data_IF_741026603151
#
_entry.id   IF_741026603151
#
_cell.length_a   1.000
_cell.length_b   1.000
_cell.length_c   1.000
_cell.angle_alpha   90.00
_cell.angle_beta   90.00
_cell.angle_gamma   90.00
#
_symmetry.space_group_name_H-M   'P 1'
#
loop_
_entity.id
_entity.type
_entity.pdbx_description
1 polymer ?
#
# COMPACT_ATOMS: atom_id res chain seq x y z
N UNK A 1 -21.26 -8.46 9.79
CA UNK A 1 -22.25 -8.33 10.79
C UNK A 1 -20.78 -8.51 11.89
N UNK A 2 -19.79 -8.03 11.96
CA UNK A 2 -18.79 -9.01 12.80
C UNK A 2 -18.56 -7.86 14.23
N UNK A 3 -18.88 -6.67 15.02
CA UNK A 3 -18.52 -6.11 15.60
C UNK A 3 -19.99 -5.51 16.83
N UNK A 4 -21.09 -5.23 15.77
CA UNK A 4 -22.09 -4.36 16.15
C UNK A 4 -22.06 -2.98 15.82
N UNK A 5 -21.13 -2.15 15.54
CA UNK A 5 -20.83 -1.50 15.74
C UNK A 5 -20.59 -1.10 13.70
N UNK A 6 -21.30 -1.42 13.25
CA UNK A 6 -21.51 -0.95 11.50
C UNK A 6 -21.04 0.94 11.58
N UNK A 7 -21.44 1.65 12.03
CA UNK A 7 -21.47 3.18 12.28
C UNK A 7 -19.95 3.56 12.57
N UNK A 8 -19.47 3.16 13.17
CA UNK A 8 -17.46 2.97 13.32
C UNK A 8 -17.18 3.50 11.97
N UNK A 9 -16.93 2.57 11.05
CA UNK A 9 -16.27 2.59 9.76
C UNK A 9 -17.00 3.75 8.87
N UNK A 10 -17.75 3.95 9.13
CA UNK A 10 -19.19 4.85 7.96
C UNK A 10 -18.41 6.16 8.73
N UNK A 11 -18.31 6.46 9.83
CA UNK A 11 -17.52 7.86 10.19
C UNK A 11 -16.50 8.23 9.76
N UNK A 12 -15.81 6.75 9.41
CA UNK A 12 -13.89 7.44 9.20
C UNK A 12 -13.83 7.45 7.52
N UNK A 13 -14.50 7.00 7.26
CA UNK A 13 -14.78 7.35 5.39
C UNK A 13 -15.75 8.89 4.86
N UNK A 14 -16.52 8.87 5.79
CA UNK A 14 -17.10 10.38 6.18
C UNK A 14 -15.72 11.37 6.17
N UNK A 15 -15.27 11.61 7.01
CA UNK A 15 -14.17 12.19 7.49
C UNK A 15 -13.13 11.81 5.95
N UNK A 16 -13.18 10.54 5.71
CA UNK A 16 -11.94 10.63 4.26
C UNK A 16 -12.48 11.43 3.08
N UNK A 17 -13.35 11.09 2.84
CA UNK A 17 -14.56 12.22 2.07
C UNK A 17 -14.28 13.76 2.44
N UNK A 18 -14.16 13.97 3.38
CA UNK A 18 -14.26 15.69 3.19
C UNK A 18 -12.86 15.87 3.58
N UNK A 19 -11.85 15.36 3.53
CA UNK A 19 -10.23 15.36 3.71
C UNK A 19 -9.70 15.59 1.92
N UNK A 20 -10.28 14.74 1.53
CA UNK A 20 -10.32 14.03 -0.08
C UNK A 20 -10.48 15.74 -0.95
N UNK A 21 -12.04 16.06 -0.67
CA UNK A 21 -12.56 17.14 -1.24
C UNK A 21 -11.76 18.33 -0.91
N UNK A 22 -11.62 18.89 0.62
CA UNK A 22 -10.29 19.83 0.94
C UNK A 22 -9.12 19.80 0.21
N UNK A 23 -8.48 18.52 -0.12
CA UNK A 23 -6.95 18.57 -0.78
C UNK A 23 -7.75 18.73 -2.26
N UNK A 24 -8.27 17.98 -2.58
CA UNK A 24 -8.37 18.66 -4.28
C UNK A 24 -8.65 19.68 -4.47
N UNK A 25 -10.30 20.72 -3.55
CA UNK A 25 -9.75 22.22 -4.06
C UNK A 25 -8.99 22.74 -3.68
N UNK A 26 -7.99 22.44 -2.68
CA UNK A 26 -6.66 23.13 -2.26
C UNK A 26 -5.73 22.87 -3.86
N UNK A 27 -5.30 21.89 -4.17
CA UNK A 27 -3.96 22.01 -4.67
C UNK A 27 -4.54 21.80 -6.42
N UNK A 28 -5.45 20.80 -6.80
CA UNK A 28 -6.38 21.34 -8.57
C UNK A 28 -6.14 22.63 -8.53
N UNK A 29 -6.49 23.63 -8.34
CA UNK A 29 -6.32 24.97 -8.88
C UNK A 29 -4.65 25.60 -8.98
N UNK A 30 -3.68 24.66 -8.08
CA UNK A 30 -1.95 24.41 -8.41
C UNK A 30 -1.66 24.07 -10.14
N UNK A 31 -1.00 24.59 -10.96
CA UNK A 31 -0.50 24.64 -12.25
C UNK A 31 0.20 23.41 -12.54
N UNK A 32 0.95 22.68 -11.16
CA UNK A 32 1.96 21.86 -10.84
C UNK A 32 1.60 20.42 -10.76
N UNK A 33 0.10 20.50 -10.15
CA UNK A 33 -0.40 19.31 -9.79
C UNK A 33 -1.39 18.64 -10.07
N UNK A 34 -2.43 19.51 -10.26
CA UNK A 34 -3.59 19.52 -11.46
C UNK A 34 -4.31 17.75 -10.88
N UNK A 35 -4.22 17.27 -12.16
CA UNK A 35 -4.66 15.90 -11.79
C UNK A 35 -3.80 15.13 -11.17
N UNK A 36 -2.65 14.86 -11.05
CA UNK A 36 -2.06 14.56 -9.74
C UNK A 36 -2.64 14.76 -8.64
N UNK A 37 -2.98 15.92 -7.81
CA UNK A 37 -3.71 16.12 -6.98
C UNK A 37 -4.66 14.86 -6.55
N UNK A 38 -5.60 14.94 -6.84
CA UNK A 38 -6.54 13.77 -7.20
C UNK A 38 -6.24 12.57 -6.89
N UNK A 39 -4.81 11.93 -7.27
CA UNK A 39 -4.39 10.63 -6.76
C UNK A 39 -3.88 10.91 -5.35
N UNK A 40 -2.77 11.76 -5.45
CA UNK A 40 -1.98 12.43 -3.65
C UNK A 40 -3.69 12.37 -2.54
N UNK A 41 -4.62 13.28 -3.14
CA UNK A 41 -5.79 13.47 -2.41
C UNK A 41 -6.43 12.18 -1.92
N UNK A 42 -6.39 11.18 -2.89
CA UNK A 42 -7.15 9.78 -2.63
C UNK A 42 -6.27 8.80 -1.71
N UNK A 43 -4.63 9.00 -1.63
CA UNK A 43 -3.60 8.54 -1.14
C UNK A 43 -4.18 9.09 0.72
N UNK A 44 -4.06 10.22 0.80
CA UNK A 44 -4.27 11.09 2.37
C UNK A 44 -5.84 10.72 2.88
N UNK A 45 -6.39 10.88 1.90
CA UNK A 45 -8.17 9.70 2.41
C UNK A 45 -7.73 8.46 3.12
N UNK A 46 -7.32 8.07 2.44
CA UNK A 46 -7.18 6.19 2.62
C UNK A 46 -5.86 5.77 3.96
N UNK A 47 -4.79 6.96 3.96
CA UNK A 47 -3.99 6.79 5.24
C UNK A 47 -5.17 7.39 6.17
N UNK A 48 -6.04 8.52 6.06
CA UNK A 48 -6.78 8.80 7.29
C UNK A 48 -7.75 7.88 7.79
N UNK A 49 -7.96 7.00 6.83
CA UNK A 49 -9.33 6.28 7.17
C UNK A 49 -9.01 5.20 7.62
N UNK A 50 -7.29 4.38 7.49
CA UNK A 50 -6.87 3.24 7.74
C UNK A 50 -6.37 3.57 9.38
N UNK A 51 -5.85 4.36 9.27
CA UNK A 51 -5.55 5.33 10.87
C UNK A 51 -6.74 4.73 12.04
N UNK A 52 -7.68 5.52 11.73
CA UNK A 52 -9.36 5.62 12.36
C UNK A 52 -9.92 4.22 12.58
N UNK A 53 -10.12 3.69 11.25
CA UNK A 53 -10.15 2.03 11.62
C UNK A 53 -9.37 1.31 12.38
N UNK A 54 -7.73 1.41 11.95
CA UNK A 54 -7.24 0.68 13.64
C UNK A 54 -6.96 1.18 14.50
N UNK A 55 -7.55 2.52 14.94
CA UNK A 55 -7.50 3.10 16.35
C UNK A 55 -9.24 2.37 16.63
N UNK A 56 -10.23 2.01 15.81
CA UNK A 56 -11.71 1.74 16.50
C UNK A 56 -11.30 0.23 16.72
N UNK A 57 -10.48 -0.64 16.03
CA UNK A 57 -10.61 -1.99 16.02
C UNK A 57 -9.72 -2.05 17.53
N UNK A 58 -8.50 -1.09 17.90
CA UNK A 58 -8.15 -1.42 19.23
C UNK A 58 -8.71 -1.56 20.12
N UNK A 59 -10.04 -0.25 20.17
CA UNK A 59 -11.09 0.54 21.02
C UNK A 59 -11.65 -0.93 21.10
N UNK A 60 -12.84 -1.41 19.91
CA UNK A 60 -13.57 -1.90 20.20
C UNK A 60 -13.56 -4.18 19.94
N UNK A 61 -12.45 -4.17 20.05
CA UNK A 61 -12.02 -5.81 19.95
C UNK A 61 -11.24 -6.41 20.94
N UNK A 62 -10.35 -5.86 21.64
CA UNK A 62 -9.57 -5.81 22.88
C UNK A 62 -8.53 -6.81 22.39
N UNK A 63 -8.30 -6.70 20.54
CA UNK A 63 -6.92 -7.63 19.90
C UNK A 63 -5.82 -6.91 20.45
N UNK A 64 -4.90 -7.72 20.57
CA UNK A 64 -3.64 -7.20 20.38
C UNK A 64 -3.15 -6.98 18.68
N UNK A 65 -3.18 -5.95 18.03
CA UNK A 65 -3.07 -5.46 16.93
C UNK A 65 -0.97 -5.79 16.45
N UNK A 66 -0.44 -6.76 16.03
CA UNK A 66 0.71 -6.27 16.13
C UNK A 66 0.86 -5.06 14.66
N UNK A 67 1.41 -3.91 14.90
CA UNK A 67 1.55 -2.84 14.01
C UNK A 67 3.15 -3.76 13.29
N UNK A 68 3.93 -4.24 13.66
CA UNK A 68 5.03 -4.24 13.60
C UNK A 68 5.21 -5.48 11.90
N UNK A 69 3.89 -6.11 12.43
CA UNK A 69 3.65 -7.36 10.73
C UNK A 69 2.56 -6.79 10.31
N UNK A 70 1.65 -5.88 10.35
CA UNK A 70 0.54 -5.38 9.82
C UNK A 70 0.97 -4.09 8.83
N UNK A 71 2.21 -3.43 9.70
CA UNK A 71 2.66 -2.12 8.32
C UNK A 71 3.97 -1.92 8.15
N UNK A 72 4.71 -2.40 9.04
CA UNK A 72 6.84 -2.23 8.92
C UNK A 72 6.78 -3.32 8.07
N UNK A 73 6.11 -4.55 8.38
CA UNK A 73 6.76 -5.37 7.34
C UNK A 73 6.58 -5.37 5.67
N UNK A 74 4.97 -5.20 5.70
CA UNK A 74 5.31 -4.86 3.66
C UNK A 74 5.89 -3.46 3.75
N UNK A 75 5.86 -2.09 4.13
CA UNK A 75 7.10 -1.15 3.95
C UNK A 75 7.97 -1.73 3.94
N UNK A 76 8.76 -2.06 4.63
CA UNK A 76 10.25 -2.79 4.23
C UNK A 76 10.07 -3.46 3.01
N UNK A 77 9.56 -4.61 2.62
CA UNK A 77 9.43 -5.41 1.60
C UNK A 77 9.21 -4.33 0.25
N UNK A 78 8.10 -3.27 0.01
CA UNK A 78 8.11 -2.41 -0.72
C UNK A 78 9.53 -1.37 -0.95
N UNK A 79 10.27 -1.16 -0.20
CA UNK A 79 11.35 -0.81 -0.24
C UNK A 79 12.29 -1.38 -0.55
N UNK A 80 12.57 -3.05 -0.39
CA UNK A 80 13.35 -4.00 -1.32
C UNK A 80 12.81 -3.97 -3.07
N UNK A 81 11.84 -3.62 -2.93
CA UNK A 81 11.29 -4.25 -4.30
C UNK A 81 11.74 -2.85 -5.08
N UNK A 82 11.74 -1.50 -4.38
CA UNK A 82 11.68 0.00 -5.32
C UNK A 82 13.10 -0.35 -5.53
N UNK A 83 14.10 -0.59 -4.91
CA UNK A 83 15.44 -0.53 -4.59
C UNK A 83 16.04 -1.73 -5.87
N UNK A 84 15.33 -2.82 -6.03
CA UNK A 84 16.13 -3.59 -6.99
C UNK A 84 15.35 -3.35 -8.44
N UNK A 85 14.09 -2.83 -8.28
CA UNK A 85 13.50 -2.50 -9.91
C UNK A 85 14.20 -1.01 -10.05
N UNK A 86 14.82 -0.36 -9.21
CA UNK A 86 15.73 0.94 -9.73
C UNK A 86 17.06 0.30 -10.58
N UNK A 87 17.77 -0.70 -9.27
CA UNK A 87 18.75 -1.35 -10.24
C UNK A 87 18.84 -2.21 -11.76
N UNK A 88 18.10 -3.03 -11.60
CA UNK A 88 17.80 -3.82 -12.53
C UNK A 88 16.97 -3.25 -13.56
N UNK A 89 16.15 -1.57 -13.69
CA UNK A 89 15.94 -0.61 -15.14
C UNK A 89 17.23 -0.07 -15.13
N UNK A 90 18.06 0.74 -14.52
CA UNK A 90 19.09 1.18 -15.04
C UNK A 90 20.00 0.29 -15.55
N UNK A 91 20.28 -0.81 -14.89
CA UNK A 91 21.33 -2.42 -15.26
C UNK A 91 20.82 -2.61 -17.03
N UNK A 92 19.20 -2.66 -17.39
CA UNK A 92 18.93 -2.92 -18.39
C UNK A 92 18.40 -1.92 -19.66
N UNK A 93 18.24 -0.95 -18.76
CA UNK A 93 18.28 -0.05 -19.76
C UNK A 93 19.30 0.56 -20.73
N UNK A 94 20.54 0.32 -19.88
CA UNK A 94 22.15 1.06 -20.43
C UNK A 94 22.53 -0.18 -21.41
N UNK A 95 21.94 -1.39 -21.47
CA UNK A 95 22.58 -2.35 -22.29
C UNK A 95 21.52 -2.26 -23.54
N UNK A 96 20.45 -1.78 -23.59
CA UNK A 96 19.02 -2.43 -24.90
C UNK A 96 18.63 -1.56 -25.14
N UNK A 97 19.25 0.18 -24.45
CA UNK A 97 18.66 1.77 -24.99
C UNK A 97 17.37 1.23 -25.27
N UNK A 98 16.39 0.34 -24.60
CA UNK A 98 14.91 0.34 -25.26
C UNK A 98 13.94 0.59 -24.04
N UNK A 99 13.14 1.42 -23.80
CA UNK A 99 12.89 1.96 -22.74
C UNK A 99 11.44 0.91 -22.44
N UNK A 100 10.48 0.61 -23.09
CA UNK A 100 9.51 -0.52 -23.01
C UNK A 100 10.25 -2.24 -22.50
N UNK A 101 11.46 -2.41 -23.43
CA UNK A 101 11.43 -4.17 -22.37
C UNK A 101 12.15 -4.13 -21.16
N UNK A 102 12.89 -2.58 -21.29
CA UNK A 102 13.77 -2.45 -19.81
C UNK A 102 12.71 -2.44 -18.58
N UNK A 103 11.49 -2.34 -18.82
CA UNK A 103 10.38 -1.71 -17.90
C UNK A 103 9.60 -2.84 -17.27
N UNK A 104 9.51 -3.45 -18.54
CA UNK A 104 8.91 -5.44 -18.42
C UNK A 104 9.65 -6.33 -17.37
N UNK A 105 10.96 -5.98 -18.08
CA UNK A 105 12.27 -6.86 -17.21
C UNK A 105 12.04 -6.24 -15.59
N UNK A 106 12.30 -5.19 -15.41
CA UNK A 106 12.25 -4.57 -13.87
C UNK A 106 10.93 -4.85 -13.33
N UNK A 107 9.63 -4.93 -13.75
CA UNK A 107 8.79 -5.36 -13.02
C UNK A 107 8.33 -6.28 -12.59
N UNK A 108 8.80 -7.71 -13.65
CA UNK A 108 9.05 -9.23 -13.44
C UNK A 108 10.37 -9.75 -12.09
N UNK A 109 11.47 -8.78 -12.23
CA UNK A 109 12.67 -8.71 -10.96
C UNK A 109 11.65 -8.11 -10.12
N UNK A 110 11.25 -7.10 -10.05
CA UNK A 110 10.28 -6.19 -8.71
C UNK A 110 9.51 -7.45 -7.78
N UNK A 111 8.63 -8.24 -8.95
CA UNK A 111 7.38 -9.40 -8.24
C UNK A 111 8.61 -10.01 -7.49
N UNK A 112 9.29 -10.96 -8.00
CA UNK A 112 10.18 -11.87 -7.92
C UNK A 112 10.52 -11.62 -6.41
N UNK A 113 11.49 -10.31 -5.97
CA UNK A 113 11.50 -9.22 -4.96
C UNK A 113 11.15 -9.80 -3.81
N UNK A 114 9.48 -8.79 -4.23
CA UNK A 114 8.70 -8.69 -3.09
C UNK A 114 8.37 -9.97 -2.35
N UNK A 115 7.86 -10.92 -3.52
CA UNK A 115 7.40 -12.38 -3.50
C UNK A 115 8.55 -13.28 -1.83
N UNK A 116 10.06 -12.70 -2.66
CA UNK A 116 11.07 -13.13 -1.74
C UNK A 116 10.76 -12.72 0.31
N UNK A 117 10.50 -11.59 -0.26
CA UNK A 117 10.68 -10.76 0.73
C UNK A 117 9.65 -11.03 1.93
N UNK A 118 8.08 -10.85 1.26
CA UNK A 118 7.12 -11.24 2.24
C UNK A 118 7.37 -12.80 2.57
N UNK A 119 7.37 -13.87 2.45
CA UNK A 119 8.32 -15.13 2.68
C UNK A 119 9.53 -15.46 4.07
N UNK A 120 10.44 -14.00 3.47
CA UNK A 120 11.83 -13.98 4.61
C UNK A 120 10.72 -13.72 5.67
N UNK A 121 9.64 -12.20 5.73
CA UNK A 121 9.37 -11.46 7.07
C UNK A 121 8.30 -12.46 7.74
N UNK A 122 7.63 -13.80 7.51
CA UNK A 122 6.85 -14.41 7.83
C UNK A 122 5.38 -13.97 7.98
N UNK A 123 5.62 -12.73 6.88
CA UNK A 123 3.86 -12.05 7.22
C UNK A 123 2.73 -12.76 6.92
N UNK A 124 2.87 -12.91 5.28
CA UNK A 124 2.13 -14.43 5.24
C UNK A 124 3.05 -15.45 6.03
N UNK A 125 2.64 -16.71 6.59
CA UNK A 125 2.92 -17.48 6.99
C UNK A 125 2.78 -18.49 5.48
N UNK A 126 3.79 -19.48 5.52
CA UNK A 126 3.72 -20.58 4.58
C UNK A 126 2.74 -21.47 4.53
N UNK A 127 1.96 -21.80 6.09
CA UNK A 127 0.77 -22.37 5.89
C UNK A 127 -0.24 -21.51 6.00
N UNK A 128 -0.64 -19.90 5.57
CA UNK A 128 -1.56 -19.66 5.05
C UNK A 128 -1.43 -19.52 3.41
N UNK A 129 -0.40 -19.66 2.74
CA UNK A 129 0.10 -19.71 1.56
C UNK A 129 -0.80 -21.29 1.33
N UNK A 130 -0.13 -22.55 1.93
CA UNK A 130 -0.27 -23.90 1.80
C UNK A 130 -2.43 -24.00 2.18
N UNK A 131 -2.84 -23.17 2.85
CA UNK A 131 -4.42 -23.33 3.20
C UNK A 131 -5.48 -22.65 2.12
N UNK A 132 -4.73 -21.78 1.99
CA UNK A 132 -5.12 -20.62 0.15
C UNK A 132 -5.31 -21.64 -1.01
N UNK A 133 -4.03 -22.50 -0.92
CA UNK A 133 -3.58 -23.46 -2.45
C UNK A 133 -4.26 -24.93 -2.00
N UNK A 134 -5.20 -25.28 -0.97
CA UNK A 134 -5.52 -26.30 -0.65
C UNK A 134 -7.17 -26.57 -0.65
N UNK A 135 -7.42 -25.21 -1.09
CA UNK A 135 -8.77 -24.74 -1.09
C UNK A 135 -9.23 -24.47 -2.51
#
# INVERSE_FOLDING_TARGET
>A
NGVGKTLAPMYAILIGVAVKIAFCYAFIPQTNLNIKAAAYGTLFSYLIISIIDIFMVYKYTDIKINLFKIALSPVICTLAMIFSVVVVYNSVYNLLYKNGISTIISILAGIIVYFICILATKTMSLKEIKAVLKR
#
